data_IF_410755620763
#
_entry.id   IF_410755620763
#
_cell.length_a   1.000
_cell.length_b   1.000
_cell.length_c   1.000
_cell.angle_alpha   90.00
_cell.angle_beta   90.00
_cell.angle_gamma   90.00
#
_symmetry.space_group_name_H-M   'P 1'
#
loop_
_entity.id
_entity.type
_entity.pdbx_description
1 polymer ?
#
# COMPACT_ATOMS: atom_id res chain seq x y z
N UNK A 1 -1.71 12.97 6.24
CA UNK A 1 -1.68 11.66 6.27
C UNK A 1 -1.16 11.02 5.17
N UNK A 2 -0.61 10.09 4.77
CA UNK A 2 0.19 9.12 3.65
C UNK A 2 -1.04 9.45 2.67
N UNK A 3 -1.87 8.94 2.57
CA UNK A 3 -2.57 8.76 1.75
C UNK A 3 -2.88 10.32 0.87
N UNK A 4 -3.21 11.20 1.92
CA UNK A 4 -3.24 12.59 0.89
C UNK A 4 -2.29 13.25 0.34
N UNK A 5 -0.74 12.71 -0.18
CA UNK A 5 0.24 12.58 -0.86
C UNK A 5 0.15 11.66 -2.12
N UNK A 6 -1.08 11.06 -2.25
CA UNK A 6 -1.38 10.25 -3.39
C UNK A 6 -2.72 10.67 -4.27
N UNK A 7 -2.38 10.30 -5.78
CA UNK A 7 -3.98 10.74 -6.61
C UNK A 7 -4.96 9.18 -6.12
N UNK A 8 -6.11 9.96 -6.59
CA UNK A 8 -7.03 8.76 -6.28
C UNK A 8 -7.49 8.53 -4.79
N UNK A 9 -7.02 9.10 -3.80
CA UNK A 9 -7.72 8.68 -2.69
C UNK A 9 -9.17 8.87 -2.29
N UNK A 10 -9.96 9.21 -2.85
CA UNK A 10 -11.24 8.91 -2.44
C UNK A 10 -11.77 7.38 -2.23
N UNK A 11 -11.08 6.70 -2.65
CA UNK A 11 -11.31 5.14 -2.74
C UNK A 11 -11.49 5.28 -1.23
N UNK A 12 -10.49 4.99 -0.80
CA UNK A 12 -9.97 5.16 0.70
C UNK A 12 -11.28 5.72 1.86
N UNK A 13 -11.59 7.03 1.57
CA UNK A 13 -12.42 7.40 2.36
C UNK A 13 -13.65 7.16 2.03
N UNK A 14 -14.18 6.35 1.16
CA UNK A 14 -15.48 5.87 0.89
C UNK A 14 -15.88 4.28 1.74
N UNK A 15 -14.47 3.63 2.27
CA UNK A 15 -14.39 2.73 2.84
C UNK A 15 -14.04 2.83 4.49
N UNK A 16 -13.22 3.79 4.58
CA UNK A 16 -12.62 3.94 6.25
C UNK A 16 -13.42 5.09 6.52
N UNK A 17 -13.65 5.03 8.06
CA UNK A 17 -14.25 6.36 8.69
C UNK A 17 -12.84 7.27 9.12
N UNK A 18 -11.91 6.46 9.38
CA UNK A 18 -10.39 6.93 9.55
C UNK A 18 -9.53 6.06 8.78
N UNK A 19 -8.69 6.67 7.97
CA UNK A 19 -7.84 5.90 6.98
C UNK A 19 -6.60 5.41 8.11
N UNK A 20 -6.35 4.49 8.27
CA UNK A 20 -5.28 3.67 9.33
C UNK A 20 -4.04 3.96 9.07
N UNK A 21 -3.26 4.07 9.59
CA UNK A 21 -1.74 3.68 9.35
C UNK A 21 -1.18 2.66 8.86
N UNK A 22 -0.27 2.92 7.85
CA UNK A 22 0.39 1.53 7.75
C UNK A 22 1.04 0.75 8.34
N UNK A 23 0.81 0.59 9.50
CA UNK A 23 1.69 -0.51 10.51
C UNK A 23 1.70 -1.72 10.98
N UNK A 24 3.17 -2.39 10.75
CA UNK A 24 3.20 -3.97 10.74
C UNK A 24 2.23 -4.60 9.30
N UNK A 25 2.03 -4.08 8.32
CA UNK A 25 0.91 -4.47 7.00
C UNK A 25 1.84 -6.04 6.90
N UNK A 26 1.49 -6.47 6.05
CA UNK A 26 1.59 -7.64 5.05
C UNK A 26 2.14 -6.85 3.69
N UNK A 27 3.41 -7.12 3.01
CA UNK A 27 3.35 -6.97 1.90
C UNK A 27 3.78 -7.73 0.83
N UNK A 28 2.57 -7.48 0.08
CA UNK A 28 2.57 -8.53 -0.64
C UNK A 28 3.41 -8.84 -2.32
N UNK A 29 4.24 -7.81 -2.62
CA UNK A 29 5.27 -7.47 -3.43
C UNK A 29 5.63 -5.45 -3.88
N UNK A 30 6.20 -5.45 -4.30
CA UNK A 30 7.36 -4.36 -4.71
C UNK A 30 7.97 -4.91 -6.02
N UNK A 31 6.97 -4.01 -7.29
CA UNK A 31 7.21 -4.74 -8.78
C UNK A 31 7.79 -3.65 -9.31
N UNK A 32 9.00 -3.55 -9.93
CA UNK A 32 9.70 -2.44 -10.72
C UNK A 32 9.16 -3.14 -11.79
N UNK A 33 8.69 -1.84 -12.89
CA UNK A 33 8.08 -1.88 -14.10
C UNK A 33 9.02 -0.26 -14.83
N UNK A 34 8.70 -1.15 -16.29
CA UNK A 34 9.08 -0.06 -17.30
C UNK A 34 10.09 0.80 -16.98
N UNK A 35 11.51 -0.40 -17.16
CA UNK A 35 12.75 -0.38 -16.49
C UNK A 35 13.49 0.52 -15.92
N UNK A 36 11.97 0.49 -14.68
CA UNK A 36 12.59 1.64 -13.11
C UNK A 36 11.94 2.86 -13.17
N UNK A 37 11.56 3.22 -14.43
CA UNK A 37 10.17 4.51 -14.35
C UNK A 37 9.22 4.25 -13.63
N UNK A 38 8.93 3.39 -13.04
CA UNK A 38 7.59 2.68 -12.26
C UNK A 38 7.61 1.79 -10.78
N UNK A 39 7.37 1.73 -10.01
CA UNK A 39 7.27 0.96 -9.15
C UNK A 39 5.60 0.40 -8.35
N UNK A 40 5.05 -0.67 -8.68
CA UNK A 40 3.95 -1.04 -7.81
C UNK A 40 4.27 -1.52 -6.61
N UNK A 41 3.53 -1.20 -5.59
CA UNK A 41 4.04 -1.67 -4.32
C UNK A 41 1.89 -2.13 -4.02
N UNK A 42 1.88 -3.54 -3.31
CA UNK A 42 1.25 -3.82 -3.15
C UNK A 42 1.38 -5.15 -1.97
N UNK A 43 0.13 -4.47 -1.03
CA UNK A 43 0.20 -4.26 0.44
C UNK A 43 -0.99 -4.61 0.71
N UNK A 44 -1.51 -5.22 2.26
CA UNK A 44 -2.60 -5.57 2.78
C UNK A 44 -3.07 -4.18 3.62
N UNK A 45 -4.36 -3.30 3.33
CA UNK A 45 -4.54 -2.46 4.70
C UNK A 45 -4.86 -3.33 6.41
N UNK A 46 -4.29 -2.26 6.95
CA UNK A 46 -4.37 -3.07 8.39
C UNK A 46 -5.27 -3.55 9.25
N UNK A 47 -6.46 -3.47 8.63
CA UNK A 47 -8.19 -3.89 8.96
C UNK A 47 -9.03 -3.83 7.83
N UNK A 48 -10.01 -4.95 8.22
CA UNK A 48 -11.27 -4.89 6.78
C UNK A 48 -11.77 -3.29 7.13
N UNK A 49 -12.45 -2.88 5.95
CA UNK A 49 -13.15 -1.81 6.13
C UNK A 49 -14.51 -1.39 6.77
N UNK A 50 -14.67 -0.65 7.49
CA UNK A 50 -16.10 -0.07 8.22
C UNK A 50 -17.39 -0.22 7.42
N UNK A 51 -17.07 0.42 6.02
CA UNK A 51 -18.05 0.62 4.87
C UNK A 51 -17.67 -0.36 4.02
N UNK A 52 -17.58 -1.68 4.11
CA UNK A 52 -16.80 -2.45 2.81
C UNK A 52 -18.13 -2.42 1.26
N UNK A 53 -17.92 -2.84 -0.04
CA UNK A 53 -19.21 -2.71 -0.44
C UNK A 53 -19.90 -4.11 -0.66
N UNK A 54 -21.12 -3.92 -0.49
CA UNK A 54 -22.20 -5.16 -0.43
C UNK A 54 -21.82 -6.43 -0.99
N UNK A 55 -20.84 -5.99 -2.48
CA UNK A 55 -20.49 -7.58 -2.84
C UNK A 55 -19.33 -7.96 -2.09
N UNK A 56 -18.86 -7.40 -1.54
CA UNK A 56 -17.07 -7.94 -0.37
C UNK A 56 -18.38 -7.97 0.64
N UNK A 57 -18.63 -7.68 1.49
CA UNK A 57 -19.84 -8.67 2.35
C UNK A 57 -20.45 -9.84 2.21
N UNK A 58 -21.07 -9.56 0.75
CA UNK A 58 -21.72 -10.85 0.35
C UNK A 58 -20.93 -12.32 0.25
N UNK A 59 -19.83 -11.72 -0.28
CA UNK A 59 -18.45 -13.33 -0.71
C UNK A 59 -17.64 -13.57 0.39
N UNK A 60 -18.56 -12.92 1.61
CA UNK A 60 -17.35 -12.96 3.03
C UNK A 60 -15.79 -12.59 2.79
N UNK A 61 -15.57 -11.34 2.32
CA UNK A 61 -13.98 -11.11 2.54
C UNK A 61 -13.58 -10.52 3.80
N UNK A 62 -12.61 -10.85 4.04
CA UNK A 62 -12.25 -10.37 5.53
C UNK A 62 -10.76 -9.63 5.07
N UNK A 63 -10.48 -9.39 4.55
CA UNK A 63 -9.19 -8.52 4.47
C UNK A 63 -9.57 -7.44 2.63
N UNK A 64 -8.32 -6.58 2.71
CA UNK A 64 -8.59 -5.90 1.84
C UNK A 64 -6.70 -5.35 1.00
N UNK A 65 -6.44 -5.66 -0.40
CA UNK A 65 -5.16 -5.31 -0.68
C UNK A 65 -5.78 -3.95 -1.37
N UNK A 66 -4.54 -3.21 -1.31
CA UNK A 66 -4.40 -1.66 -2.09
C UNK A 66 -2.65 -1.72 -2.84
N UNK A 67 -3.28 -1.80 -3.98
CA UNK A 67 -2.14 -1.18 -5.24
C UNK A 67 -1.86 0.18 -5.61
N UNK A 68 -0.68 0.49 -5.35
CA UNK A 68 -0.34 2.16 -5.49
C UNK A 68 1.13 1.71 -6.38
N UNK A 69 0.84 2.74 -7.76
CA UNK A 69 2.00 2.58 -8.95
C UNK A 69 2.26 4.39 -8.49
N UNK A 70 3.80 4.18 -8.51
CA UNK A 70 4.69 5.19 -8.00
C UNK A 70 5.35 5.72 -9.52
N UNK A 71 5.35 6.60 -9.98
CA UNK A 71 6.10 7.17 -11.28
C UNK A 71 7.28 8.06 -11.32
N UNK A 72 8.09 7.92 -12.63
CA UNK A 72 8.92 8.73 -12.79
C UNK A 72 9.91 8.79 -11.54
N UNK A 73 10.55 7.75 -11.36
CA UNK A 73 11.51 7.07 -10.25
C UNK A 73 12.77 8.00 -10.19
N UNK A 74 13.05 9.07 -8.97
CA UNK A 74 14.19 9.13 -8.91
C UNK A 74 15.58 8.32 -8.49
N UNK A 75 14.80 7.78 -7.43
CA UNK A 75 15.59 6.58 -6.74
C UNK A 75 15.01 5.48 -6.15
N UNK A 76 15.52 4.20 -6.19
CA UNK A 76 15.34 3.20 -5.34
C UNK A 76 15.99 2.48 -4.90
N UNK A 77 15.63 1.97 -3.65
CA UNK A 77 16.93 1.14 -2.97
C UNK A 77 16.03 0.37 -2.28
N UNK A 78 16.42 -1.33 -2.21
CA UNK A 78 15.46 -1.96 -1.32
C UNK A 78 16.70 -3.16 -1.17
N UNK A 79 16.21 -3.32 -0.01
CA UNK A 79 16.85 -4.69 0.52
C UNK A 79 15.51 -5.85 1.37
N UNK A 80 15.67 -7.00 1.77
CA UNK A 80 15.19 -8.20 2.41
C UNK A 80 16.18 -8.46 3.69
N UNK A 81 15.01 -9.11 4.61
CA UNK A 81 15.46 -9.47 5.81
C UNK A 81 15.21 -11.03 5.83
N UNK A 82 13.44 -11.25 5.44
CA UNK A 82 13.04 -12.50 5.59
C UNK A 82 11.91 -12.90 3.78
N UNK A 83 11.22 -13.65 4.52
CA UNK A 83 10.48 -14.26 3.27
C UNK A 83 8.95 -13.79 4.02
N UNK A 84 8.97 -13.59 5.01
CA UNK A 84 7.57 -12.84 5.54
C UNK A 84 6.98 -11.65 5.01
N UNK A 85 8.35 -10.91 4.56
CA UNK A 85 7.33 -9.20 4.34
C UNK A 85 6.68 -8.91 4.65
N UNK A 86 6.95 -8.43 6.26
CA UNK A 86 5.77 -7.63 6.99
C UNK A 86 6.43 -6.11 7.32
N UNK A 87 5.69 -5.48 7.40
CA UNK A 87 6.52 -3.73 7.71
C UNK A 87 5.76 -2.66 7.94
N UNK A 88 6.40 -1.77 8.18
CA UNK A 88 6.02 -0.20 8.19
C UNK A 88 6.03 0.51 6.61
N UNK A 89 5.13 1.50 6.34
CA UNK A 89 4.63 2.50 5.00
C UNK A 89 4.29 3.72 5.38
N UNK A 90 5.41 4.44 4.95
CA UNK A 90 5.35 6.04 5.61
C UNK A 90 5.75 6.62 3.80
N UNK A 91 4.88 7.72 3.75
CA UNK A 91 4.50 8.08 2.45
C UNK A 91 4.24 9.06 2.56
N UNK A 92 5.49 10.67 2.24
CA UNK A 92 5.57 11.69 2.84
C UNK A 92 5.70 12.67 1.40
N UNK A 93 5.71 13.96 1.39
CA UNK A 93 6.38 14.88 0.53
C UNK A 93 7.29 15.47 0.91
N UNK A 94 8.93 15.62 0.16
CA UNK A 94 9.54 16.42 0.84
C UNK A 94 9.74 18.10 0.33
N UNK A 95 10.08 18.57 0.42
CA UNK A 95 10.07 20.58 0.21
C UNK A 95 9.70 20.92 -0.99
N UNK A 96 10.67 19.91 -2.06
CA UNK A 96 10.33 20.11 -3.15
C UNK A 96 9.16 19.27 -3.90
N UNK A 97 8.11 18.81 -3.35
CA UNK A 97 6.88 18.27 -3.44
C UNK A 97 6.84 16.52 -4.15
N UNK A 98 8.42 16.22 -3.93
CA UNK A 98 8.45 14.92 -4.28
C UNK A 98 7.72 13.79 -3.66
N UNK A 99 7.67 12.93 -3.93
CA UNK A 99 6.86 12.08 -2.82
C UNK A 99 8.03 10.78 -2.68
N UNK A 100 8.46 10.70 -1.00
CA UNK A 100 9.39 9.75 -0.81
C UNK A 100 8.67 8.56 -0.15
N UNK A 101 8.56 7.58 -0.07
CA UNK A 101 8.09 6.69 0.68
C UNK A 101 9.49 5.73 1.62
N UNK A 102 9.07 5.31 2.61
CA UNK A 102 9.57 4.13 3.34
C UNK A 102 9.36 3.20 3.81
N UNK A 103 9.92 2.31 3.59
CA UNK A 103 9.63 0.81 3.79
C UNK A 103 10.61 0.14 4.85
N UNK A 104 9.88 -0.22 6.14
CA UNK A 104 10.95 -0.46 7.31
C UNK A 104 10.03 -1.87 7.74
N UNK A 105 11.20 -2.70 8.36
CA UNK A 105 10.57 -3.80 8.66
C UNK A 105 11.50 -5.36 8.32
N UNK A 106 10.94 -5.76 8.15
CA UNK A 106 11.57 -7.32 7.08
C UNK A 106 11.70 -7.35 5.65
N UNK A 107 10.93 -6.57 5.10
CA UNK A 107 11.47 -5.45 4.21
C UNK A 107 11.47 -4.01 4.15
N UNK A 108 12.83 -3.72 3.41
CA UNK A 108 13.08 -3.02 3.58
C UNK A 108 13.57 -1.99 2.40
N UNK A 109 12.94 -0.74 1.97
CA UNK A 109 13.08 0.41 0.51
C UNK A 109 12.57 1.86 0.77
N UNK A 110 13.31 2.65 -0.05
CA UNK A 110 13.33 3.93 -0.10
C UNK A 110 13.14 4.21 -0.90
N UNK A 111 11.81 5.08 -1.90
CA UNK A 111 11.68 5.08 -2.78
C UNK A 111 11.34 7.27 -3.11
N UNK A 112 12.00 7.85 -4.40
CA UNK A 112 11.75 9.29 -4.24
C UNK A 112 11.31 9.18 -5.67
N UNK A 113 10.37 9.88 -6.05
CA UNK A 113 9.42 9.99 -6.76
C UNK A 113 8.37 11.27 -7.41
N UNK A 114 7.91 11.18 -8.75
CA UNK A 114 6.82 12.73 -9.12
C UNK A 114 5.77 12.46 -8.32
N UNK A 115 5.11 11.15 -8.92
CA UNK A 115 3.86 10.91 -8.72
C UNK A 115 3.69 9.66 -7.98
N UNK A 116 2.90 10.06 -7.38
CA UNK A 116 1.96 8.56 -6.58
C UNK A 116 0.57 8.08 -6.81
N UNK A 117 0.03 7.12 -7.41
CA UNK A 117 -1.85 6.57 -7.55
C UNK A 117 -2.00 5.77 -6.85
N UNK A 118 -3.51 5.80 -6.48
CA UNK A 118 -3.57 4.53 -5.99
C UNK A 118 -4.50 3.81 -7.20
N UNK A 119 -4.18 2.31 -7.47
CA UNK A 119 -4.40 2.43 -8.56
C UNK A 119 -5.36 1.13 -8.77
N UNK A 120 -5.38 0.42 -7.48
CA UNK A 120 -7.11 -0.16 -7.42
C UNK A 120 -6.62 -0.50 -6.00
N UNK A 121 -8.02 -1.07 -5.75
CA UNK A 121 -8.65 -1.50 -4.23
C UNK A 121 -9.14 -2.91 -4.42
N UNK A 122 -9.10 -3.55 -3.45
CA UNK A 122 -9.94 -5.01 -3.77
C UNK A 122 -9.85 -5.66 -2.43
N UNK A 123 -10.95 -6.15 -2.08
CA UNK A 123 -11.56 -7.12 -1.18
C UNK A 123 -11.12 -8.54 -1.60
N UNK A 124 -10.79 -9.19 -0.53
CA UNK A 124 -10.53 -10.95 -0.99
C UNK A 124 -10.36 -11.43 0.45
N UNK A 125 -10.44 -13.28 0.46
CA UNK A 125 -10.53 -13.75 1.50
C UNK A 125 -9.16 -14.23 1.90
N UNK A 126 -8.44 -13.72 2.80
CA UNK A 126 -7.02 -14.16 3.95
C UNK A 126 -7.41 -15.40 4.60
N UNK A 127 -7.00 -16.67 4.14
CA UNK A 127 -7.29 -17.68 4.82
C UNK A 127 -5.90 -17.79 6.19
N UNK A 128 -5.60 -17.56 6.36
CA UNK A 128 -4.27 -16.77 7.46
C UNK A 128 -5.19 -16.46 8.66
N UNK A 129 -6.61 -15.45 8.55
CA UNK A 129 -7.78 -15.13 9.66
C UNK A 129 -8.37 -15.98 9.52
N UNK A 130 -8.81 -16.77 9.05
CA UNK A 130 -9.70 -17.87 9.19
C UNK A 130 -9.28 -18.94 10.07
N UNK A 131 -8.27 -19.08 11.03
CA UNK A 131 -7.57 -19.90 11.43
C UNK A 131 -7.33 -19.62 13.01
N UNK A 132 -7.88 -18.22 13.60
CA UNK A 132 -8.28 -17.92 15.08
C UNK A 132 -9.64 -17.69 15.24
#
# INVERSE_FOLDING_TARGET
MWYENLEENYFLKSLYNEIPKLENIRIEGIYIKEEGRKVTLHFDMPFYAEKPPKKWANLGYNSIALEVDIFDIHSLEMKTLSDTYRGNIEINKDDQGLIEINITGEVTAKIKADAGLIQSINGYINGALEKE
#
